data_IF_737424282929
#
_entry.id   IF_737424282929
#
_cell.length_a   1.000
_cell.length_b   1.000
_cell.length_c   1.000
_cell.angle_alpha   90.00
_cell.angle_beta   90.00
_cell.angle_gamma   90.00
#
_symmetry.space_group_name_H-M   'P 1'
#
loop_
_entity.id
_entity.type
_entity.pdbx_description
1 polymer ?
#
# COMPACT_ATOMS: atom_id res chain seq x y z
N UNK A 1 9.15 -14.94 -8.11
CA UNK A 1 8.27 -14.03 -7.39
C UNK A 1 8.71 -14.27 -5.99
N UNK A 2 9.18 -15.08 -5.91
CA UNK A 2 9.90 -14.78 -4.18
C UNK A 2 10.42 -13.91 -3.65
N UNK A 3 11.77 -14.07 -4.88
CA UNK A 3 13.03 -13.10 -4.57
C UNK A 3 12.18 -11.49 -4.96
N UNK A 4 11.57 -11.44 -5.15
CA UNK A 4 10.91 -9.64 -5.53
C UNK A 4 9.89 -9.10 -4.36
N UNK A 5 9.49 -10.43 -3.80
CA UNK A 5 8.79 -10.17 -2.97
C UNK A 5 9.37 -9.83 -1.42
N UNK A 6 10.56 -11.01 -1.35
CA UNK A 6 11.53 -10.36 -0.30
C UNK A 6 12.10 -9.18 -0.80
N UNK A 7 12.26 -8.76 -1.46
CA UNK A 7 13.08 -7.21 -1.61
C UNK A 7 12.23 -5.74 -0.96
N UNK A 8 10.79 -6.68 -1.25
CA UNK A 8 10.07 -5.27 -0.89
C UNK A 8 9.67 -5.16 0.54
N UNK A 9 10.30 -6.46 1.34
CA UNK A 9 10.60 -6.33 2.67
C UNK A 9 11.69 -5.54 3.10
N UNK A 10 12.83 -5.87 2.50
CA UNK A 10 14.34 -5.65 2.79
C UNK A 10 14.01 -3.94 2.28
N UNK A 11 13.58 -3.19 1.19
CA UNK A 11 13.18 -1.81 0.90
C UNK A 11 12.58 -1.62 1.94
N UNK A 12 10.78 -1.94 2.71
CA UNK A 12 10.22 -1.61 3.16
C UNK A 12 10.65 -1.32 5.05
N UNK A 13 11.94 -1.93 5.03
CA UNK A 13 12.49 -2.11 6.65
C UNK A 13 13.87 -1.14 6.23
N UNK A 14 14.04 -0.82 5.16
CA UNK A 14 15.11 0.76 5.26
C UNK A 14 14.47 1.23 4.81
N UNK A 15 13.26 1.53 4.51
CA UNK A 15 12.70 3.10 4.54
C UNK A 15 11.93 3.40 5.96
N UNK A 16 11.69 2.62 6.54
CA UNK A 16 10.96 2.96 7.73
C UNK A 16 11.89 3.94 8.70
N UNK A 17 11.19 4.68 8.69
CA UNK A 17 11.59 6.30 9.69
C UNK A 17 12.07 5.92 11.80
N UNK A 18 13.06 6.10 11.74
CA UNK A 18 13.28 5.64 13.46
C UNK A 18 12.80 5.72 14.08
N UNK A 19 12.16 7.27 14.29
CA UNK A 19 11.06 8.16 15.28
C UNK A 19 9.47 8.09 14.70
N UNK A 20 9.16 6.37 14.13
CA UNK A 20 8.16 6.21 14.30
C UNK A 20 6.83 5.82 15.34
N UNK A 21 7.45 6.28 17.17
CA UNK A 21 6.76 5.65 17.65
C UNK A 21 6.19 4.53 18.06
N UNK A 22 6.49 3.26 17.84
CA UNK A 22 5.83 2.13 17.20
C UNK A 22 4.77 1.81 16.59
N UNK A 23 4.35 3.24 16.16
CA UNK A 23 3.42 2.39 14.78
C UNK A 23 4.32 1.83 13.83
N UNK A 24 3.50 1.13 13.14
CA UNK A 24 3.71 0.23 11.73
C UNK A 24 4.09 1.29 10.60
N UNK A 25 4.67 0.45 9.58
CA UNK A 25 5.53 0.78 8.62
C UNK A 25 4.58 0.53 7.33
N UNK A 26 4.07 1.53 6.44
CA UNK A 26 3.59 0.49 5.27
C UNK A 26 4.46 0.83 3.74
N UNK A 27 4.69 0.26 3.33
CA UNK A 27 4.77 0.64 1.94
C UNK A 27 4.22 -0.27 0.81
N UNK A 28 3.81 0.33 -0.31
CA UNK A 28 3.22 -0.09 -1.75
C UNK A 28 4.34 -0.03 -2.61
N UNK A 29 4.32 -1.27 -3.00
CA UNK A 29 5.45 -1.44 -4.45
C UNK A 29 4.57 -1.62 -5.92
N UNK A 30 4.89 -1.23 -6.87
CA UNK A 30 3.73 -1.01 -8.10
C UNK A 30 5.08 -1.70 -8.73
N UNK A 31 4.75 -2.50 -9.36
CA UNK A 31 5.67 -3.77 -10.54
C UNK A 31 5.21 -3.63 -11.65
N UNK A 32 6.07 -3.03 -12.57
CA UNK A 32 5.84 -3.33 -14.32
C UNK A 32 6.67 -4.57 -14.48
N UNK A 33 6.01 -6.02 -14.71
CA UNK A 33 6.79 -6.80 -15.33
C UNK A 33 7.75 -7.09 -14.02
N UNK A 34 9.36 -7.16 -14.35
CA UNK A 34 10.23 -6.70 -12.57
C UNK A 34 10.96 -5.72 -12.20
N UNK A 35 9.97 -4.68 -12.69
CA UNK A 35 10.68 -3.54 -11.99
C UNK A 35 9.71 -2.61 -11.24
N UNK A 36 9.94 -1.91 -10.24
CA UNK A 36 9.49 -1.19 -9.61
C UNK A 36 9.37 0.03 -10.12
N UNK A 37 7.82 0.60 -10.41
CA UNK A 37 7.76 1.71 -10.61
C UNK A 37 7.26 2.67 -10.18
N UNK A 38 6.58 2.40 -8.95
CA UNK A 38 6.62 3.32 -7.92
C UNK A 38 6.38 2.66 -6.31
N UNK A 39 6.67 3.65 -5.75
CA UNK A 39 7.13 3.12 -4.07
C UNK A 39 6.19 4.16 -3.27
N UNK A 40 4.77 3.97 -2.63
CA UNK A 40 4.48 4.60 -1.79
C UNK A 40 4.66 4.15 -0.42
N UNK A 41 4.19 5.39 0.75
CA UNK A 41 4.51 5.04 1.95
C UNK A 41 3.21 5.81 2.91
N UNK A 42 3.07 4.98 3.77
CA UNK A 42 1.81 5.67 5.13
C UNK A 42 2.88 7.34 5.11
N UNK A 43 1.59 7.90 5.45
CA UNK A 43 2.01 9.51 6.45
C UNK A 43 0.85 9.41 7.67
N UNK A 44 1.29 9.26 8.37
CA UNK A 44 -0.16 9.90 9.23
C UNK A 44 -0.18 11.28 9.32
N UNK A 45 0.75 12.12 9.25
CA UNK A 45 0.70 13.64 8.94
C UNK A 45 0.55 14.49 7.64
N UNK A 46 -0.11 14.08 6.74
CA UNK A 46 -0.40 14.26 5.44
C UNK A 46 -1.62 13.94 5.19
N UNK A 47 -2.53 14.59 4.44
CA UNK A 47 -3.63 14.14 3.88
C UNK A 47 -3.76 15.14 2.42
N UNK A 48 -3.86 14.19 1.16
CA UNK A 48 -4.01 14.58 0.19
C UNK A 48 -5.85 14.99 -0.29
N UNK A 49 -5.37 16.63 -0.93
CA UNK A 49 -6.34 16.36 -1.66
C UNK A 49 -7.77 15.76 -2.43
N UNK A 50 -7.17 14.89 -2.55
CA UNK A 50 -8.13 13.52 -3.32
C UNK A 50 -8.85 12.62 -2.37
N UNK A 51 -8.41 13.10 -0.84
CA UNK A 51 -9.02 12.09 0.24
C UNK A 51 -10.60 12.82 0.31
N UNK A 52 -10.53 14.62 0.75
CA UNK A 52 -11.52 15.40 0.64
C UNK A 52 -12.33 15.85 -0.18
N UNK A 53 -11.81 15.62 -1.49
CA UNK A 53 -12.49 15.87 -2.57
C UNK A 53 -13.43 14.90 -3.22
N UNK A 54 -12.95 13.52 -2.08
CA UNK A 54 -13.56 12.12 -2.82
C UNK A 54 -13.45 11.54 -3.73
N UNK A 55 -12.29 11.71 -4.49
CA UNK A 55 -12.30 11.16 -5.62
C UNK A 55 -12.24 9.22 -5.59
N UNK A 56 -11.74 9.38 -4.60
CA UNK A 56 -11.83 7.83 -4.47
C UNK A 56 -13.21 7.42 -4.14
N UNK A 57 -14.07 6.61 -4.20
CA UNK A 57 -15.45 6.73 -3.76
C UNK A 57 -15.63 6.05 -2.20
N UNK A 58 -14.45 4.98 -2.36
CA UNK A 58 -14.22 3.99 -1.03
C UNK A 58 -14.22 5.23 0.67
N UNK A 59 -13.81 6.67 0.47
CA UNK A 59 -13.45 7.45 1.15
C UNK A 59 -15.25 7.94 1.40
N UNK A 60 -15.65 7.65 0.89
CA UNK A 60 -17.39 8.62 1.27
C UNK A 60 -17.90 7.64 1.48
N UNK A 61 -18.04 6.52 1.42
CA UNK A 61 -19.26 5.47 1.84
C UNK A 61 -18.41 4.95 3.61
N UNK A 62 -17.17 5.06 3.65
CA UNK A 62 -17.17 5.07 5.21
C UNK A 62 -16.78 6.56 5.63
N UNK A 63 -17.24 7.36 6.06
CA UNK A 63 -16.77 8.33 7.01
C UNK A 63 -16.26 8.63 8.15
N UNK A 64 -16.86 7.50 8.89
CA UNK A 64 -16.57 7.23 10.26
C UNK A 64 -15.17 6.51 10.71
N UNK A 65 -14.59 6.12 9.79
CA UNK A 65 -13.61 5.36 9.15
C UNK A 65 -12.52 5.76 8.64
N UNK A 66 -12.91 7.22 8.01
CA UNK A 66 -11.80 7.71 7.38
C UNK A 66 -11.17 8.36 8.82
N UNK A 67 -9.60 7.85 8.02
CA UNK A 67 -8.35 8.46 8.59
C UNK A 67 -7.76 9.78 7.58
N UNK A 68 -7.84 10.80 7.96
CA UNK A 68 -7.02 11.87 7.23
C UNK A 68 -5.46 11.63 7.46
N UNK A 69 -5.07 10.35 6.56
CA UNK A 69 -3.92 10.48 6.63
C UNK A 69 -3.57 9.49 5.17
N UNK A 70 -2.50 10.13 5.03
CA UNK A 70 -2.22 9.66 3.29
C UNK A 70 -1.53 7.96 3.87
N UNK A 71 -2.20 7.09 3.26
CA UNK A 71 -2.11 5.50 3.19
C UNK A 71 -1.11 4.99 2.15
N UNK A 72 -0.57 4.33 2.01
CA UNK A 72 0.64 4.02 1.46
C UNK A 72 0.07 3.39 -0.25
N UNK A 73 -1.13 3.03 -0.10
CA UNK A 73 -1.69 2.97 -1.60
C UNK A 73 -1.51 3.82 -2.41
N UNK A 74 -2.40 4.82 -1.50
CA UNK A 74 -2.78 5.76 -2.35
C UNK A 74 -1.62 6.98 -2.44
N UNK A 75 -0.90 6.93 -1.37
CA UNK A 75 0.45 7.51 -2.04
C UNK A 75 1.30 6.81 -3.75
N UNK A 76 1.54 6.19 -3.60
CA UNK A 76 1.96 5.01 -4.59
C UNK A 76 1.31 5.31 -6.18
N UNK A 77 0.15 5.34 -6.15
CA UNK A 77 -1.12 5.61 -7.33
C UNK A 77 -0.42 6.95 -7.36
N UNK A 78 -0.94 7.98 -6.97
CA UNK A 78 -0.53 9.11 -6.70
C UNK A 78 1.01 9.53 -7.75
N UNK A 79 2.19 8.83 -7.24
CA UNK A 79 3.27 8.97 -7.67
C UNK A 79 3.92 8.45 -8.91
N UNK A 80 2.86 7.28 -9.26
CA UNK A 80 3.04 6.74 -10.31
C UNK A 80 1.98 7.86 -11.45
N UNK A 81 0.91 8.33 -11.13
CA UNK A 81 0.78 9.66 -12.29
C UNK A 81 -0.57 8.74 -13.21
N UNK A 82 -0.65 7.45 -12.84
CA UNK A 82 -1.55 6.60 -13.58
C UNK A 82 -3.11 6.12 -13.04
N UNK A 83 -3.83 5.92 -13.51
CA UNK A 83 -4.95 5.61 -12.61
C UNK A 83 -5.57 3.91 -13.02
N UNK A 84 -5.11 3.80 -14.27
CA UNK A 84 -5.42 2.14 -14.44
C UNK A 84 -3.95 1.61 -14.50
N UNK A 85 -4.25 0.56 -13.41
CA UNK A 85 -2.69 -0.18 -13.19
C UNK A 85 -3.28 -1.77 -13.67
N UNK A 86 -3.94 -2.02 -14.65
CA UNK A 86 -4.39 -2.93 -15.27
C UNK A 86 -2.80 -4.14 -16.14
N UNK A 87 -1.80 -3.53 -16.20
CA UNK A 87 -0.65 -4.12 -16.22
C UNK A 87 0.31 -4.38 -15.74
N UNK A 88 -0.19 -3.72 -14.19
CA UNK A 88 0.80 -4.05 -13.08
C UNK A 88 0.15 -4.64 -12.07
N UNK A 89 1.64 -5.18 -11.18
CA UNK A 89 1.62 -5.84 -9.59
C UNK A 89 1.35 -4.89 -8.34
N UNK A 90 0.55 -5.07 -7.76
CA UNK A 90 0.64 -3.94 -6.58
C UNK A 90 0.96 -5.16 -5.36
N UNK A 91 2.22 -4.73 -4.39
CA UNK A 91 2.53 -5.16 -3.34
C UNK A 91 2.41 -4.31 -2.09
N UNK A 92 1.85 -4.93 -1.23
CA UNK A 92 1.84 -4.34 -0.13
C UNK A 92 2.76 -5.02 1.14
N UNK A 93 3.16 -3.81 1.80
CA UNK A 93 4.17 -4.46 2.83
C UNK A 93 4.20 -3.63 3.65
N UNK A 94 3.71 -4.24 5.38
CA UNK A 94 3.86 -3.55 6.76
C UNK A 94 5.19 -3.84 7.16
N UNK A 95 5.66 -3.78 8.24
CA UNK A 95 6.83 -3.79 8.94
C UNK A 95 6.29 -3.39 10.48
N UNK A 96 6.93 -4.03 11.81
CA UNK A 96 6.62 -3.35 12.75
C UNK A 96 7.71 -2.91 13.37
N UNK A 97 7.61 -2.14 13.92
CA UNK A 97 8.84 -1.46 14.69
C UNK A 97 10.28 -2.26 15.04
N UNK A 98 10.21 -4.12 15.02
CA UNK A 98 11.00 -4.89 14.87
C UNK A 98 11.72 -5.76 13.47
N UNK A 99 10.77 -4.79 12.54
CA UNK A 99 11.19 -5.33 11.67
C UNK A 99 10.58 -6.21 11.03
N UNK A 100 9.87 -7.08 11.91
CA UNK A 100 9.19 -8.30 11.45
C UNK A 100 7.74 -7.78 10.69
N UNK A 101 7.22 -8.63 9.58
CA UNK A 101 6.39 -8.63 8.66
C UNK A 101 4.69 -8.65 9.37
N UNK A 102 4.09 -7.58 9.16
CA UNK A 102 2.86 -7.43 10.02
C UNK A 102 1.69 -7.80 8.82
N UNK A 103 0.26 -7.65 8.87
CA UNK A 103 -0.80 -7.91 8.17
C UNK A 103 -0.21 -6.66 7.50
N UNK A 104 -0.58 -6.48 6.28
CA UNK A 104 -0.60 -5.14 5.21
C UNK A 104 -1.84 -5.36 4.33
N UNK A 105 -3.25 -6.14 4.52
CA UNK A 105 -3.88 -6.15 3.76
C UNK A 105 -4.66 -4.87 4.03
N UNK A 106 -4.99 -4.60 2.41
CA UNK A 106 -5.55 -2.86 2.38
C UNK A 106 -7.29 -3.02 3.35
N UNK A 107 -7.43 -2.28 3.73
CA UNK A 107 -8.47 -1.13 4.42
C UNK A 107 -9.40 -1.41 3.17
N UNK A 108 -10.72 -1.32 3.45
CA UNK A 108 -11.85 -1.33 2.73
C UNK A 108 -12.07 0.15 1.65
N UNK A 109 -11.44 0.99 2.26
CA UNK A 109 -11.65 2.23 1.16
C UNK A 109 -10.71 2.29 0.22
N UNK A 110 -8.76 2.01 1.02
CA UNK A 110 -7.70 1.60 -0.12
C UNK A 110 -8.24 0.03 -0.62
N UNK A 111 -8.72 -0.98 -0.77
CA UNK A 111 -9.07 -1.96 -0.93
C UNK A 111 -10.44 -1.20 -2.11
N UNK A 112 -11.41 -0.84 -2.01
CA UNK A 112 -12.08 -0.05 -3.32
C UNK A 112 -11.27 1.15 -4.54
N UNK A 113 -10.43 1.73 -4.00
CA UNK A 113 -10.24 2.54 -4.50
C UNK A 113 -8.48 1.15 -5.40
N UNK A 114 -7.97 0.48 -5.01
CA UNK A 114 -7.45 0.07 -5.94
C UNK A 114 -8.50 -1.28 -6.63
N UNK A 115 -9.19 -1.60 -6.52
CA UNK A 115 -10.33 -2.31 -7.59
C UNK A 115 -10.80 -1.28 -8.52
N UNK A 116 -10.72 -0.41 -8.29
CA UNK A 116 -10.72 0.43 -9.26
C UNK A 116 -9.71 0.74 -10.27
N UNK A 117 -8.56 0.47 -9.98
CA UNK A 117 -7.66 0.67 -10.73
C UNK A 117 -7.36 -0.32 -12.01
N UNK A 118 -8.16 -1.27 -11.47
CA UNK A 118 -8.46 -2.70 -12.01
C UNK A 118 -6.54 -3.43 -12.35
N UNK A 119 -6.23 -3.58 -11.13
CA UNK A 119 -4.77 -3.95 -11.23
C UNK A 119 -4.57 -5.36 -11.47
N UNK A 120 -3.52 -5.80 -12.15
CA UNK A 120 -3.21 -7.23 -12.83
C UNK A 120 -3.26 -8.59 -10.90
N UNK A 121 -2.51 -8.16 -10.20
CA UNK A 121 -2.05 -8.84 -9.22
C UNK A 121 -2.11 -7.84 -8.34
N UNK A 122 -2.66 -8.28 -6.99
CA UNK A 122 -2.07 -7.91 -5.22
C UNK A 122 -1.41 -8.73 -4.14
N UNK A 123 -0.37 -8.59 -3.47
CA UNK A 123 0.03 -9.54 -3.00
C UNK A 123 -0.25 -8.33 -1.70
N UNK A 124 0.25 -8.95 -0.57
CA UNK A 124 0.22 -8.37 0.78
C UNK A 124 0.93 -9.10 2.07
N UNK A 125 1.18 -8.82 2.91
CA UNK A 125 2.43 -9.44 4.02
C UNK A 125 1.26 -10.09 4.86
N UNK A 126 1.41 -11.07 5.50
CA UNK A 126 0.90 -11.68 6.63
C UNK A 126 1.98 -11.91 7.45
N UNK A 127 2.09 -12.01 8.95
CA UNK A 127 2.96 -12.69 9.52
C UNK A 127 2.82 -14.02 9.73
N UNK A 128 1.83 -14.86 9.40
CA UNK A 128 1.79 -16.50 9.55
C UNK A 128 2.06 -16.62 8.15
N UNK A 129 1.58 -16.34 6.79
CA UNK A 129 1.49 -16.90 5.91
C UNK A 129 3.01 -16.24 4.90
N UNK A 130 3.14 -15.16 5.00
CA UNK A 130 4.73 -14.89 4.38
C UNK A 130 3.99 -13.45 3.23
N UNK A 131 3.71 -13.85 2.34
CA UNK A 131 3.22 -13.14 1.35
C UNK A 131 1.56 -13.82 1.30
N UNK A 132 0.59 -13.24 0.61
CA UNK A 132 -1.06 -13.52 0.30
C UNK A 132 -1.14 -12.61 -0.98
N UNK A 133 -1.89 -13.29 -2.13
CA UNK A 133 -2.42 -12.99 -2.89
C UNK A 133 -3.65 -12.67 -2.66
N UNK A 134 -4.02 -11.44 -2.84
CA UNK A 134 -5.53 -11.09 -2.82
C UNK A 134 -6.20 -11.39 -4.22
N UNK A 135 -7.57 -12.30 -3.65
CA UNK A 135 -8.18 -13.22 -4.83
C UNK A 135 -9.68 -12.58 -4.72
N UNK A 136 -10.06 -11.69 -6.02
CA UNK A 136 -11.13 -11.11 -6.08
C UNK A 136 -11.00 -9.51 -6.53
#
# INVERSE_FOLDING_TARGET
MNRRLEKCIEIASSLRPHKQNGRSFHATFIFDKKRIISIGTNDYNKHHPYHKMGKYLGYKENPENYKPCLHSEISAIIKLGEEDLSRYTVVNVRVDKNNQIALAKPCLNCLRVLQQTGYKKLFYTDPEKGFVELMG
#
